data_IF_819911819671
#
_entry.id   IF_819911819671
#
_cell.length_a   1.000
_cell.length_b   1.000
_cell.length_c   1.000
_cell.angle_alpha   90.00
_cell.angle_beta   90.00
_cell.angle_gamma   90.00
#
_symmetry.space_group_name_H-M   'P 1'
#
loop_
_entity.id
_entity.type
_entity.pdbx_description
1 polymer ?
#
# COMPACT_ATOMS: atom_id res chain seq x y z
N UNK A 1 2.41 8.00 27.90
CA UNK A 1 1.39 7.05 27.02
C UNK A 1 1.88 5.68 26.45
N UNK A 2 1.07 4.28 26.56
CA UNK A 2 1.46 3.00 26.75
C UNK A 2 2.24 2.94 25.37
N UNK A 3 3.37 2.46 24.77
CA UNK A 3 3.88 2.51 23.64
C UNK A 3 4.15 0.71 23.35
N UNK A 4 3.69 0.90 21.81
CA UNK A 4 3.68 -0.24 21.16
C UNK A 4 5.33 -0.91 20.34
N UNK A 5 5.65 -1.78 20.54
CA UNK A 5 6.59 -2.80 20.37
C UNK A 5 6.04 -3.92 19.38
N UNK A 6 6.95 -4.48 18.25
CA UNK A 6 7.26 -5.61 17.53
C UNK A 6 8.22 -6.47 17.97
N UNK A 7 7.78 -7.63 18.46
CA UNK A 7 8.64 -8.62 18.59
C UNK A 7 8.26 -9.88 17.42
N UNK A 8 9.68 -10.11 17.14
CA UNK A 8 9.97 -10.89 15.67
C UNK A 8 10.83 -12.27 16.49
N UNK A 9 10.28 -13.88 16.38
CA UNK A 9 11.28 -14.51 16.73
C UNK A 9 10.96 -16.18 15.44
N UNK A 10 12.06 -16.04 15.19
CA UNK A 10 12.61 -17.65 14.63
C UNK A 10 12.35 -18.94 15.64
N UNK A 11 11.56 -20.21 15.37
CA UNK A 11 11.53 -21.36 15.99
C UNK A 11 12.49 -21.71 15.46
N UNK A 12 13.34 -22.62 16.33
CA UNK A 12 14.64 -23.15 16.18
C UNK A 12 14.02 -24.48 16.75
N UNK A 13 12.79 -24.85 17.49
CA UNK A 13 12.87 -26.36 18.24
C UNK A 13 11.05 -25.98 18.06
N UNK A 14 10.49 -26.66 17.02
CA UNK A 14 9.06 -26.66 17.44
C UNK A 14 8.38 -27.68 18.56
N UNK A 15 8.30 -26.90 19.48
CA UNK A 15 7.60 -28.17 21.18
C UNK A 15 6.35 -27.60 20.71
N UNK A 16 5.62 -28.70 21.15
CA UNK A 16 4.28 -28.37 21.53
C UNK A 16 3.83 -27.45 22.87
N UNK A 17 3.20 -26.06 23.10
CA UNK A 17 3.44 -25.15 23.97
C UNK A 17 4.29 -24.13 23.89
N UNK A 18 5.18 -24.45 22.75
CA UNK A 18 6.10 -22.95 22.96
C UNK A 18 5.92 -21.53 22.81
N UNK A 19 4.41 -21.30 22.40
CA UNK A 19 3.53 -20.41 21.89
C UNK A 19 2.97 -19.61 23.54
N UNK A 20 2.38 -20.87 24.29
CA UNK A 20 1.93 -20.29 25.28
C UNK A 20 2.41 -20.28 26.42
N UNK A 21 3.98 -20.67 26.34
CA UNK A 21 5.29 -20.10 27.06
C UNK A 21 5.69 -18.55 26.87
N UNK A 22 5.95 -18.28 25.90
CA UNK A 22 6.01 -16.78 25.32
C UNK A 22 4.90 -15.76 25.81
N UNK A 23 3.69 -16.42 25.57
CA UNK A 23 2.05 -15.68 25.63
C UNK A 23 1.83 -15.64 28.01
N UNK A 24 2.42 -16.36 28.43
CA UNK A 24 2.30 -16.97 29.72
C UNK A 24 3.78 -15.60 30.22
N UNK A 25 4.91 -15.69 29.48
CA UNK A 25 6.20 -14.58 30.19
C UNK A 25 5.46 -13.23 29.84
N UNK A 26 4.80 -13.11 28.49
CA UNK A 26 4.13 -11.60 28.67
C UNK A 26 2.97 -11.14 29.35
N UNK A 27 2.14 -12.31 29.40
CA UNK A 27 1.32 -11.62 30.73
C UNK A 27 1.95 -11.46 32.26
N UNK A 28 2.66 -12.31 32.64
CA UNK A 28 3.55 -12.08 33.66
C UNK A 28 4.28 -10.98 33.92
N UNK A 29 4.59 -10.33 32.47
CA UNK A 29 5.60 -8.71 32.47
C UNK A 29 4.38 -7.57 32.31
N UNK A 30 3.05 -8.32 32.49
CA UNK A 30 1.94 -6.98 31.99
C UNK A 30 2.52 -6.76 30.78
N UNK A 31 2.57 -7.60 29.73
CA UNK A 31 2.46 -6.57 28.35
C UNK A 31 1.50 -8.00 27.68
N UNK A 32 0.83 -6.74 26.91
CA UNK A 32 -0.63 -7.63 26.55
C UNK A 32 -0.03 -7.25 25.03
N UNK A 33 -0.54 -8.72 24.37
CA UNK A 33 -0.53 -9.03 23.15
C UNK A 33 -1.92 -8.35 22.43
N UNK A 34 -1.48 -7.52 21.26
CA UNK A 34 -2.64 -6.84 20.80
C UNK A 34 -2.66 -7.22 19.53
N UNK A 35 -1.82 -8.11 18.69
CA UNK A 35 -2.16 -9.19 17.59
C UNK A 35 -0.88 -10.05 17.80
N UNK A 36 -0.64 -11.44 17.16
CA UNK A 36 0.25 -12.06 16.80
C UNK A 36 -0.29 -12.95 15.89
N UNK A 37 0.35 -13.58 15.18
CA UNK A 37 0.66 -14.52 13.96
C UNK A 37 1.67 -15.29 13.04
N UNK A 38 1.89 -16.32 12.36
CA UNK A 38 3.01 -16.48 11.94
C UNK A 38 3.02 -15.81 10.62
N UNK A 39 4.40 -15.32 10.19
CA UNK A 39 4.74 -13.96 9.81
C UNK A 39 5.53 -15.01 8.64
N UNK A 40 5.86 -16.73 8.61
CA UNK A 40 6.63 -17.53 7.84
C UNK A 40 6.58 -18.82 8.91
N UNK A 41 6.52 -19.69 7.80
CA UNK A 41 6.85 -21.12 8.27
C UNK A 41 7.18 -21.24 9.84
N UNK A 42 8.27 -20.76 9.80
CA UNK A 42 9.26 -20.68 11.23
C UNK A 42 9.10 -19.44 12.28
N UNK A 43 8.62 -18.46 11.88
CA UNK A 43 8.51 -17.00 12.38
C UNK A 43 7.21 -16.70 12.81
N UNK A 44 7.65 -15.80 14.26
CA UNK A 44 6.12 -15.50 14.51
C UNK A 44 6.58 -14.15 14.94
N UNK A 45 5.34 -13.60 14.69
CA UNK A 45 5.84 -12.11 14.63
C UNK A 45 4.53 -11.30 15.80
N UNK A 46 4.67 -10.44 16.70
CA UNK A 46 3.94 -9.94 17.97
C UNK A 46 3.68 -9.00 17.90
N UNK A 47 2.39 -8.08 17.75
CA UNK A 47 2.55 -6.86 18.20
C UNK A 47 1.92 -6.52 19.93
N UNK A 48 2.81 -5.99 20.37
CA UNK A 48 2.33 -5.40 21.51
C UNK A 48 2.56 -4.20 22.20
N UNK A 49 1.44 -4.23 23.50
CA UNK A 49 1.27 -3.12 23.93
C UNK A 49 2.32 -2.63 25.39
N UNK A 50 3.07 -2.11 25.30
CA UNK A 50 3.59 -1.88 26.77
C UNK A 50 3.76 -0.64 27.71
N UNK A 51 3.69 -0.84 28.76
CA UNK A 51 3.41 0.39 29.69
C UNK A 51 4.79 1.49 29.54
N UNK A 52 5.80 0.08 29.63
CA UNK A 52 7.59 1.21 29.85
C UNK A 52 8.39 0.08 28.96
N UNK A 53 9.65 0.98 29.00
CA UNK A 53 10.60 0.41 28.57
C UNK A 53 11.49 -0.85 29.44
N UNK A 54 11.34 -0.94 30.37
CA UNK A 54 11.58 -1.67 31.38
C UNK A 54 11.17 -3.17 31.25
N UNK A 55 9.72 -3.33 31.09
CA UNK A 55 8.93 -4.25 30.82
C UNK A 55 9.58 -5.16 29.07
N UNK A 56 9.90 -4.41 27.94
CA UNK A 56 10.88 -4.69 27.44
C UNK A 56 11.50 -5.37 27.10
N UNK A 57 13.04 -4.21 28.29
CA UNK A 57 14.19 -4.97 28.34
C UNK A 57 14.11 -6.21 29.61
N UNK A 58 13.34 -6.44 30.51
CA UNK A 58 13.19 -7.49 30.89
C UNK A 58 12.69 -8.74 30.18
N UNK A 59 11.71 -8.63 29.18
CA UNK A 59 11.12 -9.71 28.05
C UNK A 59 12.51 -10.00 27.22
N UNK A 60 13.29 -8.86 26.81
CA UNK A 60 14.66 -9.59 25.92
C UNK A 60 15.37 -10.31 26.43
N UNK A 61 15.82 -9.68 27.70
CA UNK A 61 16.53 -10.51 28.53
C UNK A 61 16.36 -11.76 28.97
N UNK A 62 14.93 -12.21 29.33
CA UNK A 62 14.37 -13.23 29.21
C UNK A 62 14.45 -14.29 27.95
N UNK A 63 14.16 -13.68 26.79
CA UNK A 63 13.90 -14.41 25.41
C UNK A 63 15.10 -14.94 24.87
N UNK A 64 16.17 -14.22 25.67
CA UNK A 64 17.53 -14.42 24.91
C UNK A 64 18.04 -15.65 25.77
N UNK A 65 17.37 -16.08 27.06
CA UNK A 65 18.16 -17.34 27.23
C UNK A 65 16.85 -18.08 27.01
N UNK A 66 16.20 -18.47 25.95
CA UNK A 66 15.48 -19.47 25.49
C UNK A 66 16.07 -20.19 24.27
N UNK A 67 16.17 -21.08 24.40
CA UNK A 67 16.89 -21.48 23.78
C UNK A 67 15.95 -22.73 21.99
N UNK A 68 14.76 -22.66 22.41
CA UNK A 68 13.99 -22.85 21.35
C UNK A 68 13.90 -21.77 20.55
N UNK A 69 14.09 -19.91 20.58
CA UNK A 69 13.52 -19.85 19.90
C UNK A 69 14.84 -18.64 19.77
N UNK A 70 15.15 -17.80 18.52
CA UNK A 70 15.96 -16.65 18.68
C UNK A 70 14.88 -15.50 17.92
N UNK A 71 15.29 -14.81 18.95
CA UNK A 71 14.58 -13.08 18.83
C UNK A 71 15.06 -12.45 17.86
N UNK A 72 14.71 -12.56 16.46
CA UNK A 72 15.14 -11.74 15.16
C UNK A 72 14.77 -9.88 15.18
N UNK A 73 13.78 -9.35 15.95
CA UNK A 73 13.37 -8.25 16.26
C UNK A 73 12.27 -7.92 17.28
N UNK A 74 12.98 -7.15 18.11
CA UNK A 74 12.53 -6.29 19.19
C UNK A 74 12.57 -5.10 19.25
N UNK A 75 11.38 -4.10 18.48
CA UNK A 75 11.96 -2.76 18.53
C UNK A 75 10.56 -2.04 18.09
N UNK A 76 10.20 -0.38 18.04
CA UNK A 76 8.96 -0.21 17.69
C UNK A 76 8.37 -0.36 16.42
N UNK A 77 6.94 -0.77 16.54
CA UNK A 77 6.38 -1.67 14.87
C UNK A 77 7.08 -0.06 13.24
N UNK A 78 7.11 -0.98 12.41
CA UNK A 78 7.16 -0.53 11.18
C UNK A 78 5.74 -0.44 10.89
N UNK A 79 5.31 0.15 9.73
CA UNK A 79 3.86 -0.16 9.07
C UNK A 79 3.86 -1.50 8.97
N UNK A 80 4.98 -2.38 8.54
CA UNK A 80 5.23 -3.49 7.55
C UNK A 80 4.87 -4.63 8.53
N UNK A 81 5.71 -4.49 9.72
CA UNK A 81 5.41 -5.49 10.77
C UNK A 81 4.21 -5.80 11.52
N UNK A 82 3.29 -4.56 11.31
CA UNK A 82 1.53 -4.41 11.62
C UNK A 82 1.17 -5.11 10.70
N UNK A 83 1.54 -5.09 9.18
CA UNK A 83 0.79 -5.84 8.26
C UNK A 83 1.11 -7.31 8.50
N UNK A 84 2.31 -7.66 8.38
CA UNK A 84 2.64 -8.91 8.39
C UNK A 84 2.26 -9.74 9.44
N UNK A 85 1.87 -8.87 11.13
CA UNK A 85 1.12 -9.83 11.89
C UNK A 85 0.10 -10.20 11.42
N UNK A 86 -0.96 -8.62 10.98
CA UNK A 86 -2.32 -8.61 10.92
C UNK A 86 -2.98 -10.01 10.04
N UNK A 87 -1.89 -10.26 8.49
CA UNK A 87 -2.42 -11.00 7.61
C UNK A 87 -1.65 -12.14 7.93
N UNK A 88 -0.36 -12.52 8.60
CA UNK A 88 0.60 -13.85 8.90
C UNK A 88 1.25 -13.94 7.59
N UNK A 89 1.80 -13.00 6.67
CA UNK A 89 3.34 -13.05 5.87
C UNK A 89 3.74 -11.97 5.30
N UNK A 90 5.00 -11.84 4.88
CA UNK A 90 5.72 -10.42 4.66
C UNK A 90 5.14 -9.84 3.41
N UNK A 91 5.42 -8.43 3.33
CA UNK A 91 4.79 -7.76 2.31
C UNK A 91 6.56 -7.65 1.25
N UNK A 92 6.44 -8.29 0.46
CA UNK A 92 7.81 -8.13 -0.43
C UNK A 92 8.37 -6.80 -0.92
N UNK A 93 9.37 -6.65 -0.79
CA UNK A 93 10.12 -4.85 -1.70
C UNK A 93 10.95 -5.62 -2.59
N UNK A 94 11.24 -4.90 -3.10
CA UNK A 94 12.56 -4.89 -4.55
C UNK A 94 13.58 -4.94 -3.32
N UNK A 95 14.46 -5.53 -3.93
CA UNK A 95 16.03 -5.85 -2.87
C UNK A 95 16.74 -4.12 -3.84
N UNK A 96 16.63 -3.79 -5.08
CA UNK A 96 17.12 -2.80 -5.37
C UNK A 96 16.39 -1.38 -4.93
N UNK A 97 15.40 -1.17 -5.26
CA UNK A 97 14.05 -0.05 -5.00
C UNK A 97 13.25 -0.40 -3.68
N UNK A 98 14.28 0.65 -2.80
CA UNK A 98 12.80 0.70 -1.22
C UNK A 98 12.00 1.32 -1.41
N UNK A 99 11.46 2.21 -2.64
CA UNK A 99 10.03 2.52 -2.57
C UNK A 99 8.94 1.72 -3.16
N UNK A 100 9.64 0.51 -3.86
CA UNK A 100 8.63 -0.12 -4.36
C UNK A 100 8.36 -1.26 -3.52
N UNK A 101 6.91 -1.89 -3.96
CA UNK A 101 6.51 -2.78 -3.40
C UNK A 101 5.52 -3.70 -4.29
N UNK A 102 5.43 -5.16 -3.77
CA UNK A 102 4.93 -5.94 -5.05
C UNK A 102 4.07 -6.57 -4.18
N UNK A 103 2.55 -7.15 -4.80
CA UNK A 103 1.54 -7.77 -4.63
C UNK A 103 1.46 -8.84 -5.44
N UNK A 104 0.99 -9.77 -5.47
CA UNK A 104 -0.40 -10.71 -6.35
C UNK A 104 -1.51 -10.61 -6.20
N UNK A 105 -2.23 -10.57 -7.29
CA UNK A 105 -3.53 -10.37 -7.20
C UNK A 105 -4.84 -11.23 -5.79
N UNK A 106 -3.75 -12.63 -5.66
CA UNK A 106 -4.35 -12.85 -4.33
C UNK A 106 -4.48 -12.37 -2.92
N UNK A 107 -3.33 -10.89 -2.96
CA UNK A 107 -3.21 -9.95 -1.79
C UNK A 107 -3.72 -8.63 -1.98
N UNK A 108 -5.01 -9.19 -2.69
CA UNK A 108 -5.88 -7.48 -2.69
C UNK A 108 -6.04 -6.84 -1.81
N UNK A 109 -6.79 -8.17 -0.75
CA UNK A 109 -6.68 -8.00 0.56
C UNK A 109 -5.77 -6.87 1.80
N UNK A 110 -4.87 -7.45 1.89
CA UNK A 110 -3.60 -6.85 2.12
C UNK A 110 -3.15 -5.78 1.31
N UNK A 111 -2.92 -5.43 0.18
CA UNK A 111 -2.76 -4.50 -0.38
C UNK A 111 -3.44 -3.25 -0.10
N UNK A 112 -5.18 -3.67 0.41
CA UNK A 112 -6.33 -2.65 0.57
C UNK A 112 -5.83 -1.94 2.02
N UNK A 113 -5.25 -2.73 3.13
CA UNK A 113 -4.84 -2.44 4.17
C UNK A 113 -3.53 -1.73 4.21
N UNK A 114 -2.60 -2.00 3.73
CA UNK A 114 -1.50 -1.07 3.36
C UNK A 114 -1.37 -0.41 2.94
N UNK A 115 -2.79 0.28 1.81
CA UNK A 115 -2.81 1.56 1.23
C UNK A 115 -3.50 2.53 1.89
N UNK A 116 -4.85 1.68 2.83
CA UNK A 116 -5.33 2.67 3.73
C UNK A 116 -4.49 3.10 4.97
N UNK A 117 -3.84 2.19 5.37
CA UNK A 117 -2.73 2.65 6.47
C UNK A 117 -1.47 3.69 5.95
N UNK A 118 -1.47 3.36 4.62
CA UNK A 118 -0.80 4.90 4.22
C UNK A 118 -1.52 6.10 4.02
N UNK A 119 -2.97 5.98 3.63
CA UNK A 119 -4.01 7.61 3.60
C UNK A 119 -4.01 8.01 4.73
N UNK A 120 -4.03 7.28 5.80
CA UNK A 120 -3.93 7.65 7.51
C UNK A 120 -3.22 8.76 7.70
N UNK A 121 -2.07 8.41 7.28
CA UNK A 121 -0.67 9.06 7.47
C UNK A 121 -1.01 10.48 7.28
N UNK A 122 -0.52 11.66 7.77
CA UNK A 122 -0.83 13.15 7.34
C UNK A 122 0.53 13.41 6.79
N UNK A 123 0.00 14.58 5.86
CA UNK A 123 1.17 14.99 4.70
C UNK A 123 1.21 14.83 3.40
N UNK A 124 2.17 15.19 2.64
CA UNK A 124 2.39 15.24 1.19
C UNK A 124 2.45 13.31 0.66
N UNK A 125 1.66 12.87 0.36
CA UNK A 125 2.07 11.61 0.23
C UNK A 125 2.07 11.28 -1.85
N UNK A 126 3.22 10.85 -2.60
CA UNK A 126 2.69 10.67 -4.01
C UNK A 126 3.28 8.98 -4.09
N UNK A 127 1.60 8.07 -4.44
CA UNK A 127 1.62 6.34 -4.26
C UNK A 127 1.73 6.78 -5.83
N UNK A 128 2.65 5.40 -6.32
CA UNK A 128 2.54 5.34 -8.03
C UNK A 128 1.98 3.84 -8.39
N UNK A 129 0.79 3.61 -9.15
CA UNK A 129 0.61 2.19 -9.19
C UNK A 129 0.92 1.43 -10.57
N UNK A 130 1.46 0.66 -10.53
CA UNK A 130 2.01 0.00 -11.38
C UNK A 130 0.82 -1.97 -11.26
N UNK A 131 0.61 -2.17 -12.84
CA UNK A 131 0.26 -3.18 -12.82
C UNK A 131 -0.39 -3.18 -14.35
N UNK A 132 -0.90 -4.36 -14.66
CA UNK A 132 -1.25 -4.74 -16.12
C UNK A 132 -2.43 -4.36 -16.45
N UNK A 133 -3.01 -4.11 -16.92
CA UNK A 133 -4.76 -3.96 -17.55
C UNK A 133 -5.68 -5.07 -16.10
N UNK A 134 -7.13 -4.34 -15.88
CA UNK A 134 -8.14 -5.45 -15.10
C UNK A 134 -7.13 -6.28 -13.99
N UNK A 135 -5.82 -5.87 -13.35
CA UNK A 135 -5.28 -6.34 -11.79
C UNK A 135 -6.04 -5.42 -10.67
N UNK A 136 -6.92 -5.12 -11.04
CA UNK A 136 -7.47 -4.17 -9.99
C UNK A 136 -6.65 -3.17 -9.18
N UNK A 137 -6.07 -2.31 -9.86
CA UNK A 137 -5.65 -1.25 -9.40
C UNK A 137 -6.46 -0.09 -8.78
N UNK A 138 -7.73 0.62 -9.69
CA UNK A 138 -8.61 1.37 -9.33
C UNK A 138 -9.47 1.18 -7.95
N UNK A 139 -10.27 -0.19 -8.30
CA UNK A 139 -10.39 -0.97 -7.01
C UNK A 139 -9.75 -0.72 -5.94
N UNK A 140 -8.24 -1.12 -5.89
CA UNK A 140 -7.50 -1.05 -4.53
C UNK A 140 -7.40 0.34 -4.24
N UNK A 141 -7.40 1.44 -4.83
CA UNK A 141 -7.26 2.81 -4.50
C UNK A 141 -8.57 3.28 -4.13
N UNK A 142 -10.19 2.82 -4.34
CA UNK A 142 -11.02 2.77 -3.80
C UNK A 142 -11.19 2.14 -2.88
N UNK A 143 -11.36 0.96 -2.44
CA UNK A 143 -11.60 0.38 -1.47
C UNK A 143 -10.53 0.51 -0.13
N UNK A 144 -9.35 0.92 -0.44
CA UNK A 144 -8.26 1.73 0.42
C UNK A 144 -8.55 3.30 0.80
N UNK A 145 -9.38 3.71 -0.05
CA UNK A 145 -10.02 4.82 0.55
C UNK A 145 -11.18 5.03 0.87
N UNK A 146 -11.89 4.14 1.04
CA UNK A 146 -12.78 3.77 1.66
C UNK A 146 -12.95 3.11 3.33
N UNK A 147 -11.67 2.16 3.33
CA UNK A 147 -11.00 1.49 4.79
C UNK A 147 -10.39 2.83 5.49
N UNK A 148 -9.84 3.49 4.75
CA UNK A 148 -9.12 4.69 5.40
C UNK A 148 -10.25 5.81 6.00
N UNK A 149 -11.33 5.88 5.34
CA UNK A 149 -12.20 6.90 5.60
C UNK A 149 -12.30 7.97 4.92
N UNK A 150 -11.41 8.17 4.30
CA UNK A 150 -10.95 9.38 3.30
C UNK A 150 -11.70 9.26 2.20
N UNK A 151 -12.01 10.61 1.25
CA UNK A 151 -12.93 10.46 0.53
C UNK A 151 -12.03 10.32 -0.93
N UNK A 152 -12.29 10.20 -1.99
CA UNK A 152 -11.59 10.19 -3.33
C UNK A 152 -12.36 11.55 -4.67
N UNK A 153 -10.98 11.78 -4.82
CA UNK A 153 -11.64 12.57 -6.26
C UNK A 153 -11.01 12.10 -7.63
N UNK A 154 -11.85 11.29 -8.74
CA UNK A 154 -10.82 11.11 -9.64
C UNK A 154 -10.18 12.73 -10.58
N UNK A 155 -9.38 13.09 -10.55
CA UNK A 155 -8.97 14.04 -11.56
C UNK A 155 -8.82 13.74 -13.02
N UNK A 156 -8.22 12.22 -13.45
CA UNK A 156 -8.57 12.04 -14.51
C UNK A 156 -8.46 10.24 -14.50
N UNK A 157 -9.78 9.47 -14.79
CA UNK A 157 -9.39 8.04 -14.99
C UNK A 157 -10.56 7.67 -16.41
N UNK A 158 -9.64 6.01 -16.28
CA UNK A 158 -10.40 5.65 -17.66
C UNK A 158 -11.74 4.74 -17.20
N UNK A 159 -12.06 5.13 -15.92
CA UNK A 159 -13.47 3.87 -14.88
C UNK A 159 -14.52 4.26 -15.66
N UNK A 160 -14.90 6.01 -15.67
CA UNK A 160 -15.86 6.64 -15.45
C UNK A 160 -16.06 7.22 -16.74
N UNK A 161 -16.62 7.07 -17.78
CA UNK A 161 -16.84 7.98 -19.13
C UNK A 161 -15.47 8.35 -19.45
N UNK A 162 -14.23 8.47 -19.26
CA UNK A 162 -13.14 8.95 -19.42
C UNK A 162 -13.02 10.54 -18.89
N UNK A 163 -13.09 10.42 -17.22
CA UNK A 163 -13.32 11.56 -16.62
C UNK A 163 -11.91 12.25 -16.95
N UNK A 164 -11.99 13.57 -17.48
CA UNK A 164 -10.46 15.02 -17.49
C UNK A 164 -10.54 16.31 -16.18
N UNK A 165 -10.28 16.19 -15.42
CA UNK A 165 -10.76 17.34 -14.78
C UNK A 165 -10.23 18.42 -15.33
N UNK A 166 -10.92 20.00 -15.40
CA UNK A 166 -9.53 21.04 -15.50
C UNK A 166 -9.32 21.75 -14.41
N UNK A 167 -10.59 21.54 -13.66
CA UNK A 167 -10.99 22.66 -11.94
C UNK A 167 -11.14 21.30 -10.97
N UNK A 168 -10.98 22.34 -9.94
CA UNK A 168 -11.54 21.71 -8.63
C UNK A 168 -12.83 22.48 -8.40
N UNK A 169 -13.79 22.33 -7.51
CA UNK A 169 -14.33 23.43 -6.38
C UNK A 169 -13.93 23.50 -5.06
N UNK A 170 -13.79 24.85 -4.60
CA UNK A 170 -13.54 24.98 -3.33
C UNK A 170 -13.10 24.17 -2.47
N UNK A 171 -14.66 23.30 -2.05
CA UNK A 171 -14.28 22.15 -0.81
C UNK A 171 -13.88 20.36 -1.31
N UNK A 172 -13.26 20.61 -2.80
CA UNK A 172 -12.53 19.46 -2.69
C UNK A 172 -10.85 19.74 -2.55
N UNK A 173 -10.48 21.06 -2.71
CA UNK A 173 -8.98 21.41 -2.01
C UNK A 173 -8.87 20.42 -0.74
N UNK A 174 -9.23 19.79 -0.14
CA UNK A 174 -8.83 19.03 1.29
C UNK A 174 -8.14 17.89 1.04
N UNK A 175 -6.66 18.29 2.60
CA UNK A 175 -5.95 17.54 2.55
C UNK A 175 -6.49 16.08 3.39
N UNK A 176 -7.67 15.26 3.32
CA UNK A 176 -8.59 14.75 3.53
C UNK A 176 -9.33 13.83 2.24
N UNK A 177 -8.79 13.91 0.71
CA UNK A 177 -8.97 13.93 0.63
C UNK A 177 -7.69 12.98 -0.54
N UNK A 178 -7.99 11.76 -1.43
CA UNK A 178 -7.23 11.33 -1.68
C UNK A 178 -7.24 11.25 -3.15
N UNK A 179 -6.25 12.16 -4.08
CA UNK A 179 -6.82 12.30 -5.43
C UNK A 179 -6.09 11.30 -6.52
N UNK A 180 -6.80 11.23 -7.16
CA UNK A 180 -6.73 9.71 -8.59
C UNK A 180 -6.04 10.31 -10.01
N UNK A 181 -5.21 10.28 -9.95
CA UNK A 181 -4.41 10.52 -11.63
C UNK A 181 -4.30 9.43 -12.33
N UNK A 182 -4.58 9.40 -13.42
CA UNK A 182 -4.10 8.52 -13.98
C UNK A 182 -2.97 8.94 -15.82
N UNK A 183 -2.07 8.16 -15.30
CA UNK A 183 -0.63 8.92 -15.93
C UNK A 183 -0.87 8.71 -18.11
N UNK A 184 -1.99 7.87 -18.35
CA UNK A 184 -1.93 8.09 -19.69
C UNK A 184 -2.97 8.75 -19.91
N UNK A 185 -4.15 8.93 -19.22
CA UNK A 185 -5.17 9.93 -19.74
C UNK A 185 -5.03 11.13 -19.51
N UNK A 186 -4.28 11.36 -18.11
CA UNK A 186 -3.11 12.95 -17.98
C UNK A 186 -2.54 13.55 -19.39
N UNK A 187 -1.92 12.40 -19.93
CA UNK A 187 -0.74 13.15 -20.84
C UNK A 187 -1.21 12.97 -21.96
N UNK A 188 -1.78 12.33 -22.72
CA UNK A 188 -2.43 12.19 -23.60
C UNK A 188 -3.48 13.05 -23.98
N UNK A 189 -4.18 13.09 -23.18
CA UNK A 189 -5.84 13.64 -23.75
C UNK A 189 -6.11 15.04 -22.66
N UNK A 190 -4.92 15.18 -21.79
CA UNK A 190 -5.21 16.44 -20.61
C UNK A 190 -5.09 17.92 -21.46
N UNK A 191 -5.89 18.58 -21.10
CA UNK A 191 -5.39 19.73 -21.69
C UNK A 191 -4.49 21.24 -20.74
N UNK A 192 -4.09 22.16 -21.70
CA UNK A 192 -3.44 22.66 -20.80
C UNK A 192 -4.08 23.08 -18.95
N UNK A 193 -5.42 23.03 -19.26
CA UNK A 193 -5.73 23.47 -17.45
C UNK A 193 -6.18 21.88 -16.98
N UNK A 194 -6.44 21.34 -17.45
CA UNK A 194 -5.98 20.07 -16.70
C UNK A 194 -4.37 19.63 -16.21
N UNK A 195 -3.80 19.88 -17.24
CA UNK A 195 -1.94 19.91 -16.37
C UNK A 195 -1.80 20.74 -15.39
N UNK A 196 -2.25 22.05 -15.31
CA UNK A 196 -2.10 22.90 -14.06
C UNK A 196 -3.35 22.93 -13.30
N UNK A 197 -4.09 21.96 -12.97
CA UNK A 197 -4.99 21.33 -11.61
C UNK A 197 -4.02 20.52 -11.43
N UNK A 198 -3.45 19.38 -11.90
CA UNK A 198 -2.41 18.53 -11.53
C UNK A 198 -1.06 19.34 -10.91
N UNK A 199 -0.89 20.10 -11.25
CA UNK A 199 0.31 21.09 -10.60
C UNK A 199 -0.47 21.87 -9.30
N UNK A 200 -1.62 21.93 -9.23
CA UNK A 200 -1.98 22.79 -8.15
C UNK A 200 -2.52 21.56 -7.18
N UNK A 201 -2.77 20.09 -7.56
CA UNK A 201 -2.87 18.93 -6.63
C UNK A 201 -1.41 18.64 -5.94
N UNK A 202 -0.26 18.35 -7.09
CA UNK A 202 0.53 18.06 -6.58
C UNK A 202 1.20 19.01 -5.20
N UNK A 203 1.40 20.12 -5.24
CA UNK A 203 0.70 21.10 -3.89
C UNK A 203 1.20 20.65 -2.79
N UNK A 204 -0.30 20.46 -2.70
CA UNK A 204 -1.02 20.00 -1.96
C UNK A 204 -1.25 19.24 -0.66
N UNK A 205 -1.01 19.49 0.66
CA UNK A 205 -0.16 18.26 1.45
C UNK A 205 -1.66 17.24 1.83
N UNK A 206 -1.68 16.32 0.61
CA UNK A 206 -2.88 15.41 0.54
C UNK A 206 -2.11 14.00 -0.22
N UNK A 207 -3.07 12.85 -0.12
CA UNK A 207 -2.24 12.09 -0.39
C UNK A 207 -2.84 11.92 -2.12
N UNK A 208 -1.83 11.74 -3.37
CA UNK A 208 -2.30 11.97 -4.70
C UNK A 208 -1.83 9.92 -5.12
N UNK A 209 -2.84 9.53 -5.98
CA UNK A 209 -2.28 8.54 -6.28
C UNK A 209 -2.23 8.22 -7.55
N UNK A 210 -1.00 8.15 -8.57
CA UNK A 210 -0.74 7.81 -10.02
C UNK A 210 -1.06 6.89 -10.53
N UNK A 211 -2.15 5.95 -11.33
CA UNK A 211 -1.86 4.59 -11.99
C UNK A 211 -0.88 5.45 -13.24
N UNK A 212 -0.28 4.12 -13.48
CA UNK A 212 0.82 4.44 -14.49
C UNK A 212 1.92 5.55 -14.48
N UNK A 213 2.71 5.48 -13.26
CA UNK A 213 3.79 6.58 -13.04
C UNK A 213 4.38 6.91 -14.05
N UNK A 214 4.66 5.58 -14.50
CA UNK A 214 5.86 5.32 -15.65
C UNK A 214 5.78 6.53 -17.33
N UNK A 215 4.27 6.64 -17.44
CA UNK A 215 4.05 7.20 -18.67
C UNK A 215 3.53 8.46 -17.95
N UNK A 216 2.98 8.60 -16.76
CA UNK A 216 2.98 10.22 -16.50
C UNK A 216 4.69 10.92 -16.18
N UNK A 217 5.60 10.57 -15.44
CA UNK A 217 6.67 10.69 -15.51
C UNK A 217 7.61 11.31 -16.93
N UNK A 218 7.05 10.49 -18.21
CA UNK A 218 8.04 10.57 -19.25
C UNK A 218 7.14 11.74 -20.08
N UNK A 219 6.17 12.18 -19.61
CA UNK A 219 5.79 13.24 -20.14
C UNK A 219 5.48 14.71 -19.29
N UNK A 220 5.66 14.58 -18.17
CA UNK A 220 5.56 16.09 -17.12
C UNK A 220 6.97 16.08 -16.49
N UNK A 221 6.99 17.46 -15.75
CA UNK A 221 8.18 17.64 -14.77
C UNK A 221 8.09 16.94 -13.88
N UNK A 222 7.66 15.45 -13.50
CA UNK A 222 7.93 15.13 -12.23
C UNK A 222 8.76 13.58 -12.33
N UNK A 223 9.68 13.00 -11.72
CA UNK A 223 10.53 11.91 -12.03
C UNK A 223 9.67 10.76 -11.12
N UNK A 224 10.23 9.72 -11.44
CA UNK A 224 9.81 8.72 -10.19
C UNK A 224 10.46 8.83 -8.73
N UNK A 225 11.57 9.56 -8.49
CA UNK A 225 12.27 9.99 -7.29
C UNK A 225 11.26 10.63 -6.83
N UNK A 226 10.06 11.55 -7.03
CA UNK A 226 9.25 12.74 -6.45
C UNK A 226 8.16 11.65 -5.98
N UNK A 227 7.92 9.92 -5.87
CA UNK A 227 6.96 9.38 -5.61
C UNK A 227 8.08 8.52 -3.90
N UNK A 228 6.95 8.59 -3.16
CA UNK A 228 6.94 8.16 -1.49
C UNK A 228 6.70 6.79 -2.00
N UNK A 229 5.96 5.99 -2.63
CA UNK A 229 6.13 4.55 -2.82
C UNK A 229 5.44 4.23 -4.30
N UNK A 230 5.84 3.32 -4.32
CA UNK A 230 5.80 2.52 -6.20
C UNK A 230 5.02 1.04 -5.48
N UNK A 231 3.96 0.73 -6.19
CA UNK A 231 3.09 -0.39 -5.93
C UNK A 231 2.96 -0.74 -6.79
N UNK A 232 3.27 -2.68 -7.21
CA UNK A 232 3.04 -3.48 -8.33
C UNK A 232 2.21 -4.09 -7.74
N UNK A 233 1.13 -4.10 -8.86
CA UNK A 233 -0.19 -5.46 -8.70
C UNK A 233 0.40 -6.76 -9.76
N UNK A 234 0.68 -7.45 -9.21
CA UNK A 234 0.69 -8.71 -10.23
C UNK A 234 -0.54 -9.84 -10.26
N UNK A 235 -0.15 -10.52 -11.36
CA UNK A 235 -1.38 -11.91 -11.44
C UNK A 235 -0.17 -12.96 -10.57
N UNK A 236 0.98 -13.20 -10.70
CA UNK A 236 2.19 -14.09 -10.05
C UNK A 236 3.28 -13.18 -9.73
N UNK A 237 4.17 -13.97 -9.04
CA UNK A 237 5.50 -13.08 -8.61
C UNK A 237 6.36 -12.92 -9.60
N UNK A 238 6.26 -13.53 -10.59
CA UNK A 238 7.22 -13.76 -11.85
C UNK A 238 7.08 -12.52 -12.90
N UNK A 239 5.38 -12.24 -12.71
CA UNK A 239 5.23 -11.28 -13.91
C UNK A 239 5.45 -9.68 -14.42
N UNK A 240 6.21 -9.78 -15.08
CA UNK A 240 6.62 -8.56 -15.58
C UNK A 240 5.82 -7.60 -15.89
N UNK A 241 6.13 -6.22 -15.46
CA UNK A 241 4.14 -5.42 -15.96
C UNK A 241 4.98 -4.41 -17.21
N UNK A 242 4.53 -4.77 -18.34
CA UNK A 242 4.71 -3.60 -19.50
C UNK A 242 3.87 -3.04 -19.78
N UNK A 243 3.98 -2.04 -20.30
CA UNK A 243 2.91 -1.00 -21.42
C UNK A 243 2.98 -1.51 -22.30
N UNK A 244 3.75 -1.77 -23.49
CA UNK A 244 3.92 -2.20 -25.04
C UNK A 244 2.82 -2.29 -25.35
N UNK A 245 1.65 -2.75 -24.62
CA UNK A 245 -0.16 -2.58 -25.60
C UNK A 245 -0.87 -1.54 -25.10
N UNK A 246 -0.62 -0.70 -24.62
CA UNK A 246 -1.09 0.70 -23.92
C UNK A 246 -0.52 1.84 -25.09
N UNK A 247 0.65 1.36 -25.48
CA UNK A 247 0.92 2.28 -26.32
C UNK A 247 0.45 2.28 -27.62
N UNK A 248 -0.14 1.36 -27.70
CA UNK A 248 -1.19 1.33 -28.89
C UNK A 248 -2.83 2.18 -28.89
N UNK A 249 -2.59 3.14 -29.37
CA UNK A 249 -4.23 4.01 -29.59
C UNK A 249 -5.56 2.81 -29.51
N UNK A 250 -6.11 2.94 -28.45
CA UNK A 250 -7.08 2.33 -28.87
C UNK A 250 -8.31 2.73 -29.51
N UNK A 251 -8.08 2.98 -31.11
CA UNK A 251 -9.08 3.09 -31.83
C UNK A 251 -9.80 2.30 -32.61
N UNK A 252 -9.90 1.47 -31.66
CA UNK A 252 -10.72 0.12 -31.88
C UNK A 252 -12.00 0.11 -31.48
N UNK A 253 -12.10 0.68 -30.56
CA UNK A 253 -13.65 0.74 -29.75
C UNK A 253 -14.47 1.35 -30.25
N UNK A 254 -14.35 2.48 -31.39
CA UNK A 254 -15.55 3.64 -31.63
C UNK A 254 -15.82 3.51 -33.27
N UNK A 255 -15.94 2.22 -33.74
CA UNK A 255 -16.51 2.15 -34.84
C UNK A 255 -16.99 1.04 -35.44
N UNK A 256 -17.38 0.15 -34.92
CA UNK A 256 -18.58 -1.16 -35.06
C UNK A 256 -19.30 -1.48 -34.52
N UNK A 257 -20.23 -0.44 -33.72
CA UNK A 257 -21.84 -0.44 -33.36
C UNK A 257 -22.47 0.20 -34.03
N UNK A 258 -22.41 1.07 -34.91
CA UNK A 258 -23.33 1.76 -35.75
C UNK A 258 -23.56 1.36 -37.12
N UNK A 259 -24.21 0.00 -37.06
CA UNK A 259 -24.90 0.08 -38.14
C UNK A 259 -26.16 -1.62 -38.17
N UNK A 260 -26.90 -1.08 -38.05
CA UNK A 260 -28.03 -2.10 -38.35
C UNK A 260 -29.12 -2.19 -37.48
N UNK A 261 -30.47 -1.37 -37.27
CA UNK A 261 -31.83 -2.19 -36.96
C UNK A 261 -32.47 -0.95 -37.52
N UNK A 262 -32.90 -0.72 -38.81
CA UNK A 262 -34.28 0.08 -39.09
C UNK A 262 -35.18 -1.10 -39.67
N UNK A 263 -36.52 -1.05 -38.70
CA UNK A 263 -38.02 -1.76 -38.34
C UNK A 263 -38.85 -1.54 -37.49
#
# INVERSE_FOLDING_TARGET
>A
MPFEWYLEYEIQKNRPGLLGDVSSLLGMLSINIITINGVDDSRRGLLLKCESNDQVRRLESILKTMDHITVTKLRVPKLRDRLAVRHGRYIQRDADDKKTFRFVRDELGLLVDFMAELYKQDGHKLIGIRGMPRVGKTESIVASSVCANKKWLFVSSTLLKQTIRSQLIADEYSEDNVFIIDGIVSTRRGSEQHLQLVREIMRLSATKVVEHPDIFVQNTEYTLDDFDYIIEIRNDPDEEITYKDVEEPQMLFDSSSLSGFDF
#
